data_IF_611446235210
#
_entry.id   IF_611446235210
#
_cell.length_a   1.000
_cell.length_b   1.000
_cell.length_c   1.000
_cell.angle_alpha   90.00
_cell.angle_beta   90.00
_cell.angle_gamma   90.00
#
_symmetry.space_group_name_H-M   'P 1'
#
loop_
_entity.id
_entity.type
_entity.pdbx_description
1 polymer ?
#
# COMPACT_ATOMS: atom_id res chain seq x y z
N UNK A 1 23.69 21.12 43.09
CA UNK A 1 23.44 20.71 41.52
C UNK A 1 22.10 20.54 41.54
N UNK A 2 21.32 21.30 40.58
CA UNK A 2 19.85 21.16 40.32
C UNK A 2 20.06 20.91 38.76
N UNK A 3 19.80 19.22 38.97
CA UNK A 3 19.51 18.67 37.74
C UNK A 3 18.43 19.42 37.00
N UNK A 4 18.23 20.34 35.97
CA UNK A 4 17.44 20.42 35.07
C UNK A 4 17.10 19.20 33.90
N UNK A 5 15.79 18.79 33.72
CA UNK A 5 15.45 18.22 32.77
C UNK A 5 14.48 18.87 31.90
N UNK A 6 14.89 18.60 30.69
CA UNK A 6 14.36 19.36 29.80
C UNK A 6 13.50 18.00 29.06
N UNK A 7 11.89 18.19 29.61
CA UNK A 7 11.22 17.97 28.52
C UNK A 7 11.35 18.46 27.08
N UNK A 8 11.97 17.55 26.46
CA UNK A 8 11.26 17.93 25.06
C UNK A 8 9.55 17.37 24.63
N UNK A 9 9.40 18.43 24.48
CA UNK A 9 7.76 17.79 24.25
C UNK A 9 8.23 18.04 22.64
N UNK A 10 7.98 16.58 21.65
CA UNK A 10 7.95 16.81 20.34
C UNK A 10 6.78 17.62 19.64
N UNK A 11 7.26 18.84 19.37
CA UNK A 11 6.27 19.67 18.21
C UNK A 11 6.42 19.04 16.87
N UNK A 12 5.12 17.92 17.14
CA UNK A 12 4.79 17.52 15.64
C UNK A 12 4.27 18.56 14.64
N UNK A 13 5.04 19.53 14.26
CA UNK A 13 4.52 20.65 13.02
C UNK A 13 3.94 20.23 12.00
N UNK A 14 2.99 19.25 11.89
CA UNK A 14 2.28 20.26 10.78
C UNK A 14 2.09 21.31 10.18
N UNK A 15 3.03 22.08 9.56
CA UNK A 15 2.95 23.53 9.78
C UNK A 15 1.90 23.93 8.50
N UNK A 16 1.32 23.25 8.19
CA UNK A 16 0.45 23.51 7.10
C UNK A 16 -1.29 22.96 7.21
N UNK A 17 -1.40 22.16 7.60
CA UNK A 17 -2.63 21.73 8.37
C UNK A 17 -2.43 21.50 9.64
N UNK A 18 -3.86 22.30 10.61
CA UNK A 18 -3.78 22.06 12.17
C UNK A 18 -4.99 21.51 12.50
N UNK A 19 -5.33 20.88 13.65
CA UNK A 19 -6.74 20.68 14.11
C UNK A 19 -6.91 20.58 15.42
N UNK A 20 -8.19 21.43 15.63
CA UNK A 20 -8.76 21.16 17.03
C UNK A 20 -10.18 20.79 16.99
N UNK A 21 -10.54 19.18 17.96
CA UNK A 21 -8.97 19.08 18.91
C UNK A 21 -8.16 18.18 17.77
N UNK A 22 -6.77 17.88 18.34
CA UNK A 22 -5.71 17.20 18.14
C UNK A 22 -6.12 16.02 17.46
N UNK A 23 -6.97 15.05 18.32
CA UNK A 23 -7.66 13.94 18.69
C UNK A 23 -8.89 14.10 18.06
N UNK A 24 -9.47 13.38 17.30
CA UNK A 24 -10.54 13.57 16.45
C UNK A 24 -11.31 12.59 16.68
N UNK A 25 -12.27 12.85 17.71
CA UNK A 25 -13.78 11.72 17.57
C UNK A 25 -15.05 11.84 16.60
N UNK A 26 -15.49 10.89 16.56
CA UNK A 26 -16.15 10.86 15.07
C UNK A 26 -17.78 11.63 14.90
N UNK A 27 -18.31 11.80 15.93
CA UNK A 27 -19.54 12.55 17.16
C UNK A 27 -19.24 14.04 18.07
N UNK A 28 -17.66 14.04 17.56
CA UNK A 28 -17.44 15.70 18.50
C UNK A 28 -17.32 16.37 16.93
N UNK A 29 -17.37 17.83 17.40
CA UNK A 29 -16.82 19.00 16.82
C UNK A 29 -15.34 19.01 16.39
N UNK A 30 -15.04 19.08 14.98
CA UNK A 30 -13.68 19.27 14.09
C UNK A 30 -13.21 20.64 13.93
N UNK A 31 -12.41 21.14 13.83
CA UNK A 31 -11.51 22.31 13.18
C UNK A 31 -10.64 22.22 12.16
N UNK A 32 -10.78 22.27 11.20
CA UNK A 32 -9.55 22.27 10.31
C UNK A 32 -9.28 23.21 10.05
N UNK A 33 -7.99 23.75 10.41
CA UNK A 33 -7.24 25.57 9.67
C UNK A 33 -6.31 24.92 8.69
N UNK A 34 -6.08 25.46 7.67
CA UNK A 34 -5.02 25.33 7.02
C UNK A 34 -4.46 26.50 6.36
N UNK A 35 -2.49 26.85 6.34
CA UNK A 35 -2.35 27.62 6.07
C UNK A 35 -1.56 27.40 4.47
N UNK A 36 -2.04 27.72 3.53
CA UNK A 36 -1.63 28.03 1.81
C UNK A 36 -0.65 28.89 1.78
N UNK A 37 0.15 29.49 2.87
CA UNK A 37 1.59 29.62 2.32
C UNK A 37 2.57 28.91 2.55
N UNK A 38 2.39 27.83 3.59
CA UNK A 38 3.09 27.05 4.26
C UNK A 38 3.53 26.60 2.95
N UNK A 39 4.61 26.57 1.94
CA UNK A 39 4.59 25.85 1.21
C UNK A 39 6.07 24.73 1.29
N UNK A 40 5.65 23.65 1.39
CA UNK A 40 6.21 22.41 1.71
C UNK A 40 5.81 21.70 0.08
N UNK A 41 5.68 22.69 -0.97
CA UNK A 41 5.04 21.52 -1.89
C UNK A 41 6.04 21.07 -3.21
N UNK A 42 6.18 19.99 -2.81
CA UNK A 42 6.68 19.00 -4.25
C UNK A 42 5.75 18.84 -5.06
N UNK A 43 4.57 19.29 -4.26
CA UNK A 43 3.41 19.44 -5.66
C UNK A 43 2.86 20.80 -5.64
N UNK A 44 2.02 20.61 -6.78
CA UNK A 44 1.82 22.03 -7.76
C UNK A 44 1.09 23.07 -6.32
N UNK A 45 0.75 22.70 -5.25
CA UNK A 45 0.43 23.82 -4.42
C UNK A 45 -1.01 24.55 -4.80
N UNK A 46 -1.23 25.61 -4.06
CA UNK A 46 -2.55 26.38 -4.31
C UNK A 46 -2.08 27.68 -3.61
N UNK A 47 -2.02 28.64 -5.04
CA UNK A 47 -1.49 29.96 -4.66
C UNK A 47 -2.96 30.73 -4.56
N UNK A 48 -3.13 31.65 -3.45
CA UNK A 48 -3.88 32.61 -3.60
C UNK A 48 -5.41 32.60 -4.15
N UNK A 49 -5.73 31.39 -3.39
CA UNK A 49 -7.44 30.79 -3.97
C UNK A 49 -8.41 31.82 -3.52
N UNK A 50 -9.36 32.26 -4.89
CA UNK A 50 -10.40 33.21 -4.23
C UNK A 50 -11.30 32.19 -3.21
N UNK A 51 -11.48 31.22 -3.36
CA UNK A 51 -12.13 30.28 -2.76
C UNK A 51 -11.04 28.92 -2.17
N UNK A 52 -11.46 28.36 -1.10
CA UNK A 52 -10.65 27.32 -0.62
C UNK A 52 -11.66 25.51 -0.46
N UNK A 53 -11.36 24.39 -0.84
CA UNK A 53 -12.35 23.66 -0.55
C UNK A 53 -11.85 22.29 -0.14
N UNK A 54 -12.18 21.92 1.15
CA UNK A 54 -12.11 20.36 1.74
C UNK A 54 -12.82 19.40 0.45
N UNK A 55 -12.25 18.47 0.12
CA UNK A 55 -12.46 17.23 -0.23
C UNK A 55 -12.40 15.82 0.92
N UNK A 56 -12.94 15.32 1.15
CA UNK A 56 -12.48 14.53 2.31
C UNK A 56 -13.44 13.54 2.37
N UNK A 57 -12.74 12.24 2.89
CA UNK A 57 -13.00 10.69 2.63
C UNK A 57 -12.55 10.53 3.99
N UNK A 58 -13.92 9.45 4.40
CA UNK A 58 -13.81 8.62 5.82
C UNK A 58 -14.01 7.46 5.64
N UNK A 59 -12.93 6.41 6.42
CA UNK A 59 -12.71 4.85 6.01
C UNK A 59 -11.82 4.31 7.30
N UNK A 60 -11.25 2.89 6.90
CA UNK A 60 -10.42 2.31 7.50
C UNK A 60 -8.65 2.43 7.04
N UNK A 61 -8.00 1.79 8.13
CA UNK A 61 -6.47 2.33 7.36
C UNK A 61 -5.67 1.56 6.47
N UNK A 62 -6.49 0.79 5.76
CA UNK A 62 -6.22 0.33 4.28
C UNK A 62 -6.75 1.50 3.71
N UNK A 63 -7.87 1.97 3.79
CA UNK A 63 -8.71 3.12 2.36
C UNK A 63 -9.12 3.91 3.31
N UNK A 64 -9.34 5.23 3.78
CA UNK A 64 -9.31 6.57 4.04
C UNK A 64 -10.77 6.93 3.38
N UNK A 65 -10.72 6.20 2.15
CA UNK A 65 -12.06 7.03 1.11
C UNK A 65 -12.77 5.88 0.93
N UNK A 66 -13.04 4.91 1.67
CA UNK A 66 -13.71 3.86 1.00
C UNK A 66 -15.49 3.58 2.28
N UNK A 67 -15.41 4.20 2.78
CA UNK A 67 -16.99 4.24 3.92
C UNK A 67 -17.70 5.73 3.01
N UNK A 68 -17.57 6.85 3.25
CA UNK A 68 -18.30 8.20 2.43
C UNK A 68 -16.95 9.04 2.21
N UNK A 69 -17.35 9.90 1.19
CA UNK A 69 -16.59 10.77 0.31
C UNK A 69 -16.93 12.12 0.31
N UNK A 70 -17.02 13.38 0.94
CA UNK A 70 -17.71 14.73 0.94
C UNK A 70 -16.75 15.33 -0.16
N UNK A 71 -17.70 16.39 -0.82
CA UNK A 71 -16.65 17.27 -1.80
C UNK A 71 -16.68 16.76 -3.32
N UNK A 72 -17.19 17.85 -4.14
CA UNK A 72 -17.44 17.76 -5.74
C UNK A 72 -16.00 17.99 -6.36
N UNK A 73 -15.34 17.28 -6.57
CA UNK A 73 -14.12 17.55 -7.44
C UNK A 73 -14.08 18.78 -8.41
N UNK A 74 -13.54 19.77 -8.68
CA UNK A 74 -13.77 20.98 -9.61
C UNK A 74 -14.92 21.85 -9.90
N UNK A 75 -16.22 21.46 -9.20
CA UNK A 75 -17.44 22.31 -8.79
C UNK A 75 -17.43 23.41 -7.52
N UNK A 76 -17.49 24.52 -7.65
CA UNK A 76 -18.19 25.49 -7.17
C UNK A 76 -19.01 25.81 -6.50
N UNK A 77 -19.51 24.82 -5.78
CA UNK A 77 -20.98 24.52 -5.24
C UNK A 77 -21.20 24.43 -3.56
N UNK A 78 -20.38 25.28 -2.86
CA UNK A 78 -20.25 25.22 -1.32
C UNK A 78 -20.19 23.65 -0.63
N UNK A 79 -20.29 22.67 -1.41
CA UNK A 79 -19.81 21.40 -0.62
C UNK A 79 -18.74 21.65 -0.19
N UNK A 80 -17.99 21.45 0.87
CA UNK A 80 -16.65 21.32 2.23
C UNK A 80 -15.86 23.17 1.70
N UNK A 81 -16.61 24.21 1.06
CA UNK A 81 -16.05 25.57 1.03
C UNK A 81 -15.54 25.53 2.63
N UNK A 82 -14.70 26.09 2.58
CA UNK A 82 -13.54 26.68 3.82
C UNK A 82 -13.47 28.24 3.86
N UNK A 83 -14.16 28.62 5.19
CA UNK A 83 -14.26 29.99 5.52
C UNK A 83 -12.58 30.59 5.59
N UNK A 84 -12.24 31.85 4.78
CA UNK A 84 -11.00 32.43 4.87
C UNK A 84 -11.15 33.19 6.11
N UNK A 85 -10.11 32.85 6.80
CA UNK A 85 -9.64 33.96 7.71
C UNK A 85 -9.04 35.20 8.08
N UNK A 86 -8.49 35.42 6.45
CA UNK A 86 -7.31 36.04 5.92
C UNK A 86 -6.25 35.61 6.12
N UNK A 87 -4.62 36.85 5.63
CA UNK A 87 -3.55 35.85 5.72
C UNK A 87 -2.99 34.58 4.89
N UNK A 88 -3.87 34.05 4.15
CA UNK A 88 -3.68 33.20 3.66
C UNK A 88 -4.21 31.65 4.85
N UNK A 89 -4.62 31.87 5.92
CA UNK A 89 -5.28 30.86 6.81
C UNK A 89 -6.85 30.68 6.26
N UNK A 90 -6.98 29.53 6.25
CA UNK A 90 -8.59 28.79 6.15
C UNK A 90 -9.09 27.98 6.94
N UNK A 91 -10.32 27.94 7.12
CA UNK A 91 -10.99 27.06 8.39
C UNK A 91 -12.17 26.23 7.90
N UNK A 92 -12.38 25.14 8.08
CA UNK A 92 -13.64 24.58 8.27
C UNK A 92 -13.91 23.83 9.61
N UNK A 93 -15.39 24.01 10.11
CA UNK A 93 -15.85 23.09 11.62
C UNK A 93 -17.24 22.10 11.28
N UNK A 94 -17.01 21.36 11.58
CA UNK A 94 -18.11 20.41 11.28
C UNK A 94 -17.79 19.12 12.70
N UNK A 95 -18.67 18.35 12.54
CA UNK A 95 -19.10 17.06 13.33
C UNK A 95 -18.72 15.87 12.13
N UNK A 96 -17.54 15.21 12.36
CA UNK A 96 -17.65 14.15 11.20
C UNK A 96 -18.32 13.43 10.75
N UNK A 97 -19.00 12.93 11.96
CA UNK A 97 -20.27 11.86 12.01
C UNK A 97 -21.30 12.69 10.88
N UNK A 98 -22.25 13.74 11.00
CA UNK A 98 -23.22 14.85 10.18
C UNK A 98 -22.49 15.05 8.70
N UNK A 99 -21.42 15.17 8.86
CA UNK A 99 -20.38 15.62 7.87
C UNK A 99 -20.09 14.60 6.58
N UNK A 100 -20.58 13.56 7.24
CA UNK A 100 -19.98 12.24 6.18
C UNK A 100 -21.55 11.51 5.93
N UNK A 101 -22.61 12.19 6.71
CA UNK A 101 -24.05 11.73 6.97
C UNK A 101 -23.54 9.82 7.11
N UNK A 102 -23.21 9.65 8.49
CA UNK A 102 -22.87 7.92 8.58
C UNK A 102 -24.03 7.60 9.78
N UNK A 103 -24.27 6.54 9.15
CA UNK A 103 -25.02 5.49 10.30
C UNK A 103 -24.42 5.45 11.73
N UNK A 104 -24.97 5.07 12.76
CA UNK A 104 -24.05 4.43 13.92
C UNK A 104 -22.80 3.22 13.06
N UNK A 105 -22.86 2.32 12.60
CA UNK A 105 -22.74 0.77 12.40
C UNK A 105 -21.61 1.86 11.37
N UNK A 106 -21.27 2.43 10.99
CA UNK A 106 -20.65 3.46 9.51
C UNK A 106 -19.26 3.64 10.35
N UNK A 107 -20.24 4.60 11.41
CA UNK A 107 -19.00 5.43 12.09
C UNK A 107 -17.96 4.42 13.15
N UNK A 108 -18.93 3.28 13.33
CA UNK A 108 -17.94 2.85 14.27
C UNK A 108 -16.79 1.71 13.81
N UNK A 109 -16.91 2.01 12.41
CA UNK A 109 -15.76 1.41 11.00
C UNK A 109 -14.54 2.26 11.24
N UNK A 110 -15.23 3.55 11.17
CA UNK A 110 -14.52 4.60 10.87
C UNK A 110 -12.82 5.04 11.66
N UNK A 111 -11.70 5.03 11.14
CA UNK A 111 -10.29 5.06 11.88
C UNK A 111 -9.41 5.86 11.11
N UNK A 112 -9.88 6.36 10.01
CA UNK A 112 -8.86 7.21 9.34
C UNK A 112 -9.84 8.52 8.44
N UNK A 113 -9.24 9.37 8.45
CA UNK A 113 -10.18 10.39 7.52
C UNK A 113 -8.89 10.69 6.51
N UNK A 114 -9.33 10.47 5.10
CA UNK A 114 -8.51 11.51 4.34
C UNK A 114 -9.26 12.96 3.77
N UNK A 115 -7.70 13.30 3.51
CA UNK A 115 -8.30 14.97 2.56
C UNK A 115 -7.19 15.52 1.93
N UNK A 116 -7.99 16.25 0.92
CA UNK A 116 -7.34 16.94 0.04
C UNK A 116 -8.08 18.32 0.19
N UNK A 117 -7.32 19.53 -0.20
CA UNK A 117 -7.21 20.56 -0.46
C UNK A 117 -7.27 21.10 -1.79
N UNK A 118 -8.34 21.95 -2.24
CA UNK A 118 -8.68 22.62 -3.83
C UNK A 118 -9.25 23.62 -3.85
N UNK A 119 -8.72 24.34 -4.92
CA UNK A 119 -9.40 25.85 -5.33
C UNK A 119 -10.63 25.77 -5.82
N UNK A 120 -11.40 26.39 -6.09
CA UNK A 120 -13.03 26.50 -6.62
C UNK A 120 -12.84 25.43 -7.82
N UNK A 121 -11.94 25.78 -8.63
CA UNK A 121 -12.13 24.79 -9.94
C UNK A 121 -11.51 23.48 -10.06
N UNK A 122 -10.65 22.95 -9.01
CA UNK A 122 -10.16 21.78 -8.47
C UNK A 122 -8.93 22.09 -9.62
N UNK A 123 -7.76 23.28 -10.13
CA UNK A 123 -7.01 22.82 -10.67
C UNK A 123 -5.52 23.02 -10.01
N UNK A 124 -6.06 23.44 -8.54
CA UNK A 124 -4.73 23.33 -7.77
C UNK A 124 -4.78 22.90 -6.90
N UNK A 125 -4.42 22.26 -6.01
CA UNK A 125 -4.71 20.90 -4.69
C UNK A 125 -3.35 21.22 -4.05
N UNK A 126 -3.69 21.18 -2.26
CA UNK A 126 -3.04 21.48 -1.48
C UNK A 126 -2.61 20.02 -0.93
N UNK A 127 -2.16 19.12 -0.78
CA UNK A 127 -1.52 17.60 -0.85
C UNK A 127 -0.24 17.34 0.43
N UNK A 128 -0.08 16.92 1.42
CA UNK A 128 1.12 16.10 2.18
C UNK A 128 2.26 16.03 1.40
N UNK A 129 3.14 15.50 2.46
CA UNK A 129 4.88 15.74 1.56
C UNK A 129 4.77 14.16 0.66
N UNK A 130 5.49 14.30 -0.39
CA UNK A 130 5.45 13.68 -1.24
C UNK A 130 4.15 13.08 -2.13
N UNK A 131 3.29 14.57 -2.36
CA UNK A 131 2.10 14.50 -3.20
C UNK A 131 0.93 13.13 -2.80
N UNK A 132 1.36 13.02 -1.41
CA UNK A 132 0.12 12.03 -0.77
C UNK A 132 -0.74 13.23 -0.32
N UNK A 133 -1.99 12.40 -0.33
CA UNK A 133 -3.31 13.21 1.06
C UNK A 133 -2.60 13.32 1.77
N UNK A 134 -3.23 14.25 2.98
CA UNK A 134 -3.69 13.86 4.14
C UNK A 134 -4.31 12.93 5.01
N UNK A 135 -3.75 12.05 6.16
CA UNK A 135 -4.49 11.32 6.30
C UNK A 135 -4.61 11.38 8.01
N UNK A 136 -5.28 11.30 9.13
CA UNK A 136 -5.26 11.76 10.10
C UNK A 136 -6.34 10.32 10.64
N UNK A 137 -5.72 9.69 12.05
CA UNK A 137 -6.85 8.85 12.39
C UNK A 137 -8.17 9.65 13.42
N UNK A 138 -8.98 8.91 13.16
CA UNK A 138 -9.71 9.09 14.03
C UNK A 138 -10.30 8.02 15.15
N UNK A 139 -10.91 8.58 16.23
CA UNK A 139 -11.04 8.02 17.24
C UNK A 139 -9.36 8.25 18.83
N UNK A 140 -9.83 8.20 19.47
CA UNK A 140 -8.80 7.97 20.89
C UNK A 140 -8.08 6.87 20.90
N UNK A 141 -9.08 5.39 20.53
CA UNK A 141 -8.35 4.43 20.43
C UNK A 141 -7.54 3.76 19.28
N UNK A 142 -6.35 4.26 19.00
CA UNK A 142 -5.20 3.71 18.11
C UNK A 142 -4.27 2.55 18.19
N UNK A 143 -3.83 1.71 17.00
CA UNK A 143 -3.17 0.68 17.56
C UNK A 143 -1.72 0.46 16.75
N UNK A 144 -0.50 0.97 17.27
CA UNK A 144 0.72 0.52 16.79
C UNK A 144 1.38 -0.68 16.48
N UNK A 145 1.56 -1.34 15.20
CA UNK A 145 2.47 -2.56 15.30
C UNK A 145 3.97 -1.96 15.66
N UNK A 146 4.33 -2.71 16.51
CA UNK A 146 6.05 -2.22 16.74
C UNK A 146 6.89 -3.28 15.93
N UNK A 147 6.57 -4.41 15.86
CA UNK A 147 7.33 -5.45 14.66
C UNK A 147 5.75 -6.45 14.12
N UNK A 148 5.76 -6.40 13.17
CA UNK A 148 6.23 -5.87 11.78
C UNK A 148 6.35 -4.01 12.17
N UNK A 149 7.14 -3.40 11.58
CA UNK A 149 7.02 -1.52 11.52
C UNK A 149 5.70 -1.12 10.60
N UNK A 150 5.35 0.05 10.62
CA UNK A 150 4.58 0.45 9.71
C UNK A 150 4.72 -0.17 8.01
N UNK A 151 5.61 -1.19 7.89
CA UNK A 151 5.74 -1.55 6.05
C UNK A 151 4.97 -2.71 6.37
N UNK A 152 3.91 -3.56 7.49
CA UNK A 152 3.32 -4.33 7.53
C UNK A 152 4.07 -5.52 7.00
N UNK A 153 5.68 -5.70 6.97
CA UNK A 153 6.56 -6.93 6.45
C UNK A 153 7.36 -7.38 7.23
N UNK A 154 7.81 -8.54 7.46
CA UNK A 154 8.87 -9.10 8.21
C UNK A 154 9.20 -10.13 7.28
N UNK A 155 10.86 -9.56 7.05
CA UNK A 155 11.39 -10.81 6.12
C UNK A 155 12.50 -11.81 6.96
N UNK A 156 12.19 -13.02 7.08
CA UNK A 156 13.16 -13.83 7.72
C UNK A 156 13.73 -14.74 6.85
N UNK A 157 14.81 -15.43 7.10
CA UNK A 157 15.33 -16.87 6.68
C UNK A 157 14.39 -17.83 7.28
N UNK A 158 14.89 -19.23 5.95
CA UNK A 158 14.12 -19.98 6.49
C UNK A 158 14.47 -20.87 7.59
N UNK A 159 13.51 -21.29 8.30
CA UNK A 159 14.03 -21.64 9.89
C UNK A 159 13.95 -20.69 10.94
N UNK A 160 14.38 -19.66 10.56
CA UNK A 160 14.12 -18.49 11.50
C UNK A 160 13.07 -18.16 12.31
N UNK A 161 12.94 -17.13 13.23
CA UNK A 161 12.05 -16.64 14.14
C UNK A 161 12.08 -15.28 14.26
N UNK A 162 10.38 -14.89 14.50
CA UNK A 162 10.12 -13.57 14.79
C UNK A 162 8.62 -13.65 16.17
N UNK A 163 8.96 -12.33 16.69
CA UNK A 163 7.91 -12.07 17.16
C UNK A 163 7.12 -10.30 16.78
N UNK A 164 5.50 -11.15 17.37
CA UNK A 164 4.79 -9.73 16.89
C UNK A 164 4.71 -8.79 18.12
N UNK A 165 5.02 -7.73 18.27
CA UNK A 165 4.46 -6.91 19.20
C UNK A 165 3.47 -5.71 18.19
N UNK A 166 2.57 -5.40 19.45
CA UNK A 166 1.73 -3.77 19.07
C UNK A 166 1.71 -3.34 20.44
N UNK A 167 1.00 -1.96 20.22
CA UNK A 167 0.68 -1.14 21.57
C UNK A 167 -0.43 -0.92 21.02
N UNK A 168 -1.91 -0.10 22.10
CA UNK A 168 -2.64 0.81 22.17
C UNK A 168 -2.59 1.88 22.69
N UNK A 169 -2.83 3.09 22.13
CA UNK A 169 -2.92 4.51 23.09
C UNK A 169 -4.17 4.46 24.38
N UNK A 170 -4.96 3.93 24.20
CA UNK A 170 -6.57 4.06 24.96
C UNK A 170 -6.24 2.74 26.20
N UNK A 171 -5.58 2.70 27.05
CA UNK A 171 -5.59 1.67 27.85
C UNK A 171 -5.46 0.26 27.39
N UNK A 172 -6.28 -0.74 28.55
CA UNK A 172 -6.22 -2.14 27.97
C UNK A 172 -7.55 -2.44 26.76
N UNK A 173 -7.00 -3.73 26.18
CA UNK A 173 -7.80 -4.23 25.15
C UNK A 173 -7.64 -5.99 24.57
N UNK A 174 -8.51 -6.36 24.52
CA UNK A 174 -8.37 -7.78 23.38
C UNK A 174 -7.53 -7.97 22.19
N UNK A 175 -6.47 -8.62 22.48
CA UNK A 175 -5.69 -9.03 20.98
C UNK A 175 -5.99 -10.21 20.68
N UNK A 176 -6.38 -10.79 19.24
CA UNK A 176 -6.66 -11.88 18.81
C UNK A 176 -5.30 -12.21 17.53
N UNK A 177 -4.35 -13.35 17.32
CA UNK A 177 -3.89 -13.10 16.33
C UNK A 177 -4.24 -14.18 15.22
N UNK A 178 -4.24 -14.14 14.33
CA UNK A 178 -4.75 -15.00 13.42
C UNK A 178 -3.60 -15.48 12.34
N UNK A 179 -2.94 -16.10 12.03
CA UNK A 179 -1.98 -16.35 10.97
C UNK A 179 -2.62 -17.65 9.54
N UNK A 180 -2.66 -16.97 8.53
CA UNK A 180 -3.58 -18.17 7.15
C UNK A 180 -4.86 -18.30 7.96
N UNK A 181 -5.27 -17.49 8.68
CA UNK A 181 -6.67 -17.69 8.81
C UNK A 181 -7.48 -18.28 9.95
N UNK A 182 -6.13 -19.16 10.64
CA UNK A 182 -6.36 -19.58 12.11
C UNK A 182 -5.86 -19.03 13.41
N UNK A 183 -6.63 -18.92 14.20
CA UNK A 183 -6.48 -18.37 15.98
C UNK A 183 -5.24 -19.08 16.24
N UNK A 184 -4.12 -18.18 16.13
CA UNK A 184 -2.77 -18.72 16.66
C UNK A 184 -2.51 -18.00 18.34
N UNK A 185 -2.52 -16.65 18.94
CA UNK A 185 -2.66 -16.57 20.03
C UNK A 185 -3.78 -15.19 20.45
N UNK A 186 -3.82 -15.03 21.52
CA UNK A 186 -5.34 -14.30 22.31
C UNK A 186 -4.80 -14.31 23.41
N UNK A 187 -4.33 -12.56 23.77
CA UNK A 187 -4.30 -11.74 24.68
C UNK A 187 -5.43 -10.96 25.44
N UNK A 188 -5.85 -11.14 26.21
CA UNK A 188 -6.94 -9.91 27.13
C UNK A 188 -6.32 -9.20 28.11
N UNK A 189 -7.31 -7.55 28.09
CA UNK A 189 -7.24 -6.52 28.78
C UNK A 189 -5.88 -6.30 29.14
N UNK A 190 -5.16 -6.52 28.32
CA UNK A 190 -3.74 -5.48 28.13
C UNK A 190 -3.78 -4.44 27.10
N UNK A 191 -2.78 -3.59 27.81
CA UNK A 191 -2.31 -2.36 27.02
C UNK A 191 -1.29 -2.53 25.69
N UNK A 192 -0.51 -3.73 25.82
CA UNK A 192 0.67 -3.89 25.04
C UNK A 192 0.51 -5.30 25.42
N UNK A 193 0.58 -5.68 23.57
CA UNK A 193 1.04 -7.27 22.57
C UNK A 193 2.45 -7.64 23.12
N UNK A 194 2.58 -8.24 24.23
CA UNK A 194 4.40 -8.82 23.94
C UNK A 194 3.85 -10.32 23.36
N UNK A 195 3.32 -10.37 22.40
CA UNK A 195 3.71 -10.74 21.70
C UNK A 195 3.50 -12.65 21.46
N UNK A 196 3.23 -13.01 20.54
CA UNK A 196 3.27 -14.35 19.92
C UNK A 196 4.71 -14.43 19.21
N UNK A 197 5.29 -15.82 19.59
CA UNK A 197 6.82 -16.22 18.82
C UNK A 197 6.37 -16.88 18.18
N UNK A 198 6.44 -16.58 16.56
CA UNK A 198 6.83 -17.54 15.85
C UNK A 198 8.20 -18.56 15.34
N UNK A 199 7.83 -19.34 16.02
CA UNK A 199 9.62 -20.08 15.66
C UNK A 199 9.64 -20.98 14.41
N UNK A 200 10.57 -21.84 14.39
CA UNK A 200 11.06 -21.69 13.00
C UNK A 200 10.21 -22.01 11.79
N UNK A 201 9.78 -20.98 11.07
CA UNK A 201 9.45 -20.26 10.40
C UNK A 201 9.55 -21.46 8.79
N UNK A 202 8.84 -22.00 8.14
CA UNK A 202 9.29 -22.49 7.16
C UNK A 202 8.41 -22.25 5.82
N UNK A 203 7.32 -21.12 6.20
CA UNK A 203 6.36 -20.78 5.35
C UNK A 203 5.65 -19.69 5.53
N UNK A 204 5.61 -19.21 4.49
CA UNK A 204 5.44 -17.62 4.20
C UNK A 204 3.58 -17.63 5.28
N UNK A 205 4.03 -16.47 6.37
CA UNK A 205 2.38 -16.28 7.15
C UNK A 205 1.75 -14.72 6.56
N UNK A 206 0.21 -15.01 6.25
CA UNK A 206 -0.47 -13.93 6.00
C UNK A 206 -1.34 -13.77 7.59
N UNK A 207 -0.99 -12.97 8.52
CA UNK A 207 -1.04 -12.81 9.64
C UNK A 207 -2.32 -11.47 9.71
N UNK A 208 -3.16 -11.59 10.61
CA UNK A 208 -4.26 -10.29 10.95
C UNK A 208 -4.15 -10.44 12.55
N UNK A 209 -3.88 -8.89 13.10
CA UNK A 209 -3.69 -9.16 14.60
C UNK A 209 -5.37 -7.83 14.80
N UNK A 210 -6.51 -8.86 15.69
CA UNK A 210 -7.60 -8.22 15.68
C UNK A 210 -7.58 -7.29 17.10
N UNK A 211 -7.62 -6.54 17.26
CA UNK A 211 -7.97 -5.86 18.68
C UNK A 211 -9.24 -4.96 18.99
N UNK A 212 -9.38 -5.37 19.92
CA UNK A 212 -10.85 -4.67 20.59
C UNK A 212 -10.86 -4.30 21.79
N UNK A 213 -11.33 -3.03 21.85
CA UNK A 213 -12.16 -2.27 23.03
C UNK A 213 -13.71 -1.54 23.17
N UNK A 214 -14.20 -2.31 24.18
CA UNK A 214 -15.50 -2.12 23.78
C UNK A 214 -16.34 -2.36 22.52
N UNK A 215 -16.99 -1.66 22.15
CA UNK A 215 -17.77 -1.95 20.83
C UNK A 215 -16.68 -1.49 19.45
N UNK A 216 -15.39 -0.79 19.86
CA UNK A 216 -14.60 -0.86 18.52
C UNK A 216 -13.77 -2.11 18.56
N UNK A 217 -13.27 -2.19 17.11
CA UNK A 217 -12.64 -2.84 17.22
C UNK A 217 -11.37 -2.85 15.32
N UNK A 218 -10.19 -2.84 15.88
CA UNK A 218 -9.47 -2.41 14.97
C UNK A 218 -8.38 -3.56 14.30
N UNK A 219 -8.39 -3.77 13.02
CA UNK A 219 -7.49 -4.78 12.34
C UNK A 219 -6.35 -4.16 11.66
N UNK A 220 -5.01 -5.14 12.01
CA UNK A 220 -3.90 -5.02 11.92
C UNK A 220 -3.81 -6.38 10.80
N UNK A 221 -3.24 -5.60 9.30
CA UNK A 221 -2.45 -6.41 8.56
C UNK A 221 -1.06 -6.96 8.22
N UNK A 222 -0.79 -7.85 8.01
CA UNK A 222 0.83 -7.60 7.71
C UNK A 222 1.43 -9.48 7.49
N UNK A 223 2.37 -9.52 6.67
CA UNK A 223 3.18 -10.30 6.14
C UNK A 223 4.09 -11.08 6.43
N UNK A 224 4.50 -12.29 6.82
CA UNK A 224 6.09 -12.27 7.67
C UNK A 224 6.39 -13.19 6.11
N UNK A 225 7.08 -13.31 5.25
CA UNK A 225 7.90 -13.57 4.25
C UNK A 225 8.87 -14.33 4.32
N UNK A 226 9.34 -15.55 3.99
CA UNK A 226 9.90 -16.50 4.68
C UNK A 226 11.62 -16.68 3.13
N UNK A 227 12.12 -16.66 3.18
CA UNK A 227 13.33 -17.21 2.29
C UNK A 227 13.61 -18.50 2.20
N UNK A 228 12.32 -19.13 1.29
CA UNK A 228 12.60 -20.57 0.39
C UNK A 228 12.98 -20.38 -0.54
N UNK A 229 14.48 -19.75 -0.88
CA UNK A 229 15.06 -19.76 -2.41
C UNK A 229 15.58 -20.88 -2.19
N UNK A 230 15.81 -21.71 -3.23
CA UNK A 230 16.83 -22.92 -3.24
C UNK A 230 17.77 -22.70 -4.46
N UNK A 231 19.12 -22.79 -4.67
CA UNK A 231 19.99 -22.75 -5.34
C UNK A 231 20.01 -23.71 -6.65
N UNK A 232 19.74 -23.38 -7.65
CA UNK A 232 19.43 -24.57 -8.71
C UNK A 232 20.00 -23.72 -10.40
N UNK A 233 20.79 -23.87 -11.04
CA UNK A 233 21.14 -23.96 -12.40
C UNK A 233 20.27 -23.52 -13.12
N UNK A 234 19.71 -22.29 -14.01
CA UNK A 234 19.21 -22.01 -14.58
C UNK A 234 18.92 -22.56 -16.06
N UNK A 235 18.01 -23.66 -16.41
CA UNK A 235 18.02 -24.22 -17.75
C UNK A 235 18.91 -23.24 -18.80
N UNK A 236 18.95 -23.73 -20.13
CA UNK A 236 19.61 -23.40 -20.70
C UNK A 236 18.77 -22.63 -22.09
N UNK A 237 19.45 -21.59 -22.09
CA UNK A 237 18.17 -21.13 -23.54
C UNK A 237 17.42 -19.66 -23.03
N UNK A 238 17.12 -19.89 -21.94
CA UNK A 238 16.00 -18.66 -21.13
C UNK A 238 16.84 -17.57 -21.21
N UNK A 239 16.20 -16.43 -21.44
CA UNK A 239 16.03 -14.96 -21.59
C UNK A 239 15.93 -14.47 -20.25
N UNK A 240 16.25 -13.01 -19.89
CA UNK A 240 15.12 -12.54 -18.80
C UNK A 240 13.95 -11.67 -19.03
N UNK A 241 12.97 -12.15 -18.16
CA UNK A 241 11.45 -11.84 -18.68
C UNK A 241 10.92 -13.36 -18.52
N UNK A 242 9.53 -13.27 -19.10
CA UNK A 242 8.91 -14.42 -19.44
C UNK A 242 9.27 -15.39 -20.79
N UNK A 243 9.45 -16.64 -20.39
CA UNK A 243 9.71 -17.74 -21.45
C UNK A 243 9.04 -18.40 -21.59
N UNK A 244 8.05 -18.51 -22.86
CA UNK A 244 6.76 -19.47 -23.05
C UNK A 244 7.17 -20.50 -23.70
N UNK A 245 6.83 -22.07 -23.03
CA UNK A 245 7.00 -23.37 -23.29
C UNK A 245 6.40 -23.50 -24.78
N UNK A 246 7.04 -24.75 -25.33
CA UNK A 246 6.18 -25.28 -25.88
C UNK A 246 4.55 -25.94 -25.62
N UNK A 247 4.92 -26.19 -24.45
CA UNK A 247 3.33 -26.75 -23.42
C UNK A 247 2.72 -25.35 -22.96
N UNK A 248 2.02 -25.07 -23.98
CA UNK A 248 1.23 -24.06 -23.72
C UNK A 248 -0.03 -23.59 -22.29
N UNK A 249 0.38 -24.49 -21.58
CA UNK A 249 -0.19 -24.64 -19.83
C UNK A 249 1.01 -24.18 -18.60
N UNK A 250 2.16 -23.51 -19.91
CA UNK A 250 3.63 -23.75 -18.75
C UNK A 250 4.63 -21.99 -19.37
N UNK A 251 5.06 -21.47 -18.32
CA UNK A 251 5.81 -20.62 -18.68
C UNK A 251 6.93 -20.57 -17.48
N UNK A 252 8.83 -20.07 -17.82
CA UNK A 252 9.46 -19.78 -17.48
C UNK A 252 9.46 -18.25 -16.79
N UNK A 253 9.73 -17.72 -15.93
CA UNK A 253 10.01 -16.22 -15.41
C UNK A 253 11.38 -16.12 -14.82
N UNK A 254 12.28 -15.65 -15.57
CA UNK A 254 13.85 -15.18 -15.19
C UNK A 254 13.54 -13.59 -14.83
N UNK A 255 14.29 -13.45 -13.96
CA UNK A 255 14.40 -12.09 -13.29
C UNK A 255 16.40 -11.78 -12.63
N UNK A 256 16.46 -10.83 -13.44
CA UNK A 256 18.21 -10.29 -13.34
C UNK A 256 17.97 -9.44 -11.65
N UNK A 257 18.13 -9.63 -10.62
CA UNK A 257 18.22 -9.13 -9.09
C UNK A 257 19.48 -9.34 -8.50
N UNK A 258 20.57 -8.63 -8.86
CA UNK A 258 21.85 -8.66 -8.38
C UNK A 258 21.78 -8.06 -6.48
N UNK A 259 22.23 -8.72 -5.57
CA UNK A 259 22.25 -8.71 -4.13
C UNK A 259 21.39 -8.77 -3.63
N UNK A 260 20.14 -9.78 -4.18
CA UNK A 260 19.13 -10.05 -3.67
C UNK A 260 18.74 -11.01 -3.05
N UNK A 261 17.87 -11.49 -1.74
CA UNK A 261 17.91 -12.41 -1.05
C UNK A 261 17.27 -13.50 -1.58
N UNK A 262 15.83 -13.18 -1.76
CA UNK A 262 15.69 -13.93 -2.11
C UNK A 262 13.70 -13.32 -2.81
N UNK A 263 13.06 -13.82 -3.71
CA UNK A 263 11.99 -13.82 -4.32
C UNK A 263 11.18 -14.24 -4.70
N UNK A 264 9.61 -13.57 -4.71
CA UNK A 264 8.28 -14.63 -4.47
C UNK A 264 7.78 -14.03 -5.81
N UNK A 265 6.78 -15.08 -6.69
CA UNK A 265 6.18 -14.29 -7.49
C UNK A 265 4.72 -14.34 -7.13
N UNK A 266 4.30 -13.24 -7.01
CA UNK A 266 3.00 -13.14 -6.82
C UNK A 266 1.97 -13.03 -7.97
N UNK A 267 0.55 -13.53 -8.11
CA UNK A 267 -0.13 -13.16 -9.18
C UNK A 267 -1.66 -13.41 -9.29
N UNK A 268 -2.42 -13.83 -10.10
CA UNK A 268 -3.81 -14.35 -10.35
C UNK A 268 -3.50 -16.18 -10.05
N UNK A 269 -2.94 -16.70 -10.82
CA UNK A 269 -2.64 -17.68 -10.37
C UNK A 269 -2.44 -18.24 -8.91
N UNK A 270 -2.18 -17.52 -7.96
CA UNK A 270 -1.81 -18.02 -6.76
C UNK A 270 -2.29 -16.51 -5.71
N UNK A 271 -3.38 -16.65 -6.11
CA UNK A 271 -4.43 -15.16 -5.65
C UNK A 271 -3.93 -13.98 -4.44
N UNK A 272 -2.58 -13.57 -5.25
CA UNK A 272 -1.70 -12.89 -4.56
C UNK A 272 -1.30 -13.03 -3.26
N UNK A 273 -1.04 -14.51 -2.94
CA UNK A 273 -0.50 -15.45 -1.78
C UNK A 273 0.20 -15.91 -1.94
N UNK A 274 1.50 -15.53 -2.45
CA UNK A 274 2.37 -16.86 -2.83
C UNK A 274 2.93 -17.74 -1.79
N UNK A 275 3.02 -19.21 -1.88
CA UNK A 275 3.63 -20.06 -0.79
C UNK A 275 4.92 -20.40 -1.18
N UNK A 276 5.49 -21.41 -0.51
CA UNK A 276 6.65 -21.60 -0.95
C UNK A 276 6.94 -21.69 -2.60
N UNK A 277 6.45 -22.59 -2.77
CA UNK A 277 6.13 -22.94 -4.57
C UNK A 277 6.63 -22.17 -5.23
N UNK A 278 5.94 -20.86 -4.96
CA UNK A 278 5.95 -19.55 -6.21
C UNK A 278 7.38 -18.62 -5.50
N UNK A 279 8.49 -19.05 -4.64
CA UNK A 279 9.98 -18.64 -4.39
C UNK A 279 10.78 -18.91 -5.30
N UNK A 280 11.38 -17.69 -6.59
CA UNK A 280 12.28 -18.03 -7.11
C UNK A 280 13.01 -19.09 -7.08
N UNK A 281 13.79 -20.02 -7.75
CA UNK A 281 15.09 -20.33 -7.60
C UNK A 281 16.26 -19.18 -7.91
N UNK A 282 17.38 -19.67 -7.20
CA UNK A 282 18.42 -18.62 -7.31
C UNK A 282 19.43 -19.27 -8.06
N UNK A 283 19.84 -18.84 -9.48
CA UNK A 283 21.11 -19.46 -10.42
C UNK A 283 22.66 -19.36 -9.46
N UNK A 284 23.43 -20.54 -9.47
CA UNK A 284 24.43 -20.64 -9.01
C UNK A 284 25.28 -20.01 -9.55
N UNK A 285 25.03 -19.39 -10.76
CA UNK A 285 26.41 -19.01 -11.45
C UNK A 285 26.53 -17.69 -12.13
N UNK A 286 25.00 -16.87 -11.53
CA UNK A 286 24.61 -15.33 -12.21
C UNK A 286 23.33 -14.96 -11.29
N UNK A 287 23.68 -13.73 -10.93
CA UNK A 287 22.63 -12.99 -9.95
C UNK A 287 21.35 -12.98 -10.48
N UNK A 288 20.57 -14.14 -11.39
CA UNK A 288 19.83 -14.29 -12.02
C UNK A 288 18.28 -15.41 -11.05
N UNK A 289 17.04 -15.14 -11.07
CA UNK A 289 16.47 -15.94 -10.33
C UNK A 289 15.48 -16.54 -11.38
N UNK A 290 15.40 -17.48 -11.26
CA UNK A 290 13.83 -18.38 -12.48
C UNK A 290 12.56 -19.36 -11.97
N UNK A 291 12.00 -18.95 -12.53
CA UNK A 291 10.47 -19.85 -11.67
C UNK A 291 9.69 -20.69 -12.83
N UNK A 292 9.26 -21.81 -12.84
CA UNK A 292 8.07 -22.75 -13.59
C UNK A 292 7.21 -22.51 -12.95
N UNK A 293 6.22 -21.79 -13.50
CA UNK A 293 4.58 -21.94 -13.20
C UNK A 293 4.13 -22.69 -14.34
N UNK A 294 3.15 -23.90 -13.97
CA UNK A 294 2.56 -24.71 -14.41
C UNK A 294 1.16 -24.41 -14.28
N UNK A 295 0.49 -25.45 -14.81
CA UNK A 295 -1.19 -25.68 -14.96
C UNK A 295 -2.02 -24.05 -15.55
N UNK A 296 -1.65 -23.23 -16.11
CA UNK A 296 -1.62 -22.17 -16.70
C UNK A 296 -3.07 -22.54 -17.83
N UNK A 297 -4.24 -21.90 -17.72
CA UNK A 297 -4.93 -22.07 -18.55
C UNK A 297 -4.71 -21.46 -20.43
N UNK A 298 -4.63 -21.85 -21.42
CA UNK A 298 -4.08 -21.42 -22.42
C UNK A 298 -5.30 -20.25 -22.86
N UNK A 299 -4.53 -19.16 -23.32
CA UNK A 299 -5.67 -18.20 -23.89
C UNK A 299 -6.08 -16.95 -22.55
N UNK A 300 -6.15 -17.55 -21.62
CA UNK A 300 -6.54 -17.20 -20.62
C UNK A 300 -4.91 -15.76 -20.20
N UNK A 301 -5.91 -14.75 -19.32
CA UNK A 301 -4.71 -13.73 -19.23
C UNK A 301 -4.80 -13.46 -17.48
N UNK A 302 -3.43 -13.41 -17.47
CA UNK A 302 -2.58 -13.63 -15.84
C UNK A 302 -2.03 -12.21 -15.59
N UNK A 303 -2.16 -11.67 -14.28
CA UNK A 303 -1.38 -10.71 -13.78
C UNK A 303 -0.71 -10.69 -12.28
N UNK A 304 0.69 -10.60 -12.56
CA UNK A 304 1.83 -10.53 -11.95
C UNK A 304 2.57 -10.19 -11.31
N UNK A 305 2.91 -10.00 -10.02
CA UNK A 305 4.59 -9.16 -9.61
C UNK A 305 5.49 -9.77 -9.13
N UNK A 306 6.98 -9.01 -9.19
CA UNK A 306 7.48 -9.97 -8.24
C UNK A 306 7.53 -9.19 -6.62
N UNK A 307 7.83 -9.96 -5.99
CA UNK A 307 8.32 -9.37 -4.73
C UNK A 307 9.96 -9.71 -4.21
N UNK A 308 10.35 -8.30 -4.79
CA UNK A 308 11.60 -8.91 -4.47
C UNK A 308 12.76 -8.40 -2.62
N UNK A 309 12.76 -9.09 -2.27
CA UNK A 309 13.15 -8.75 -1.03
C UNK A 309 14.72 -9.31 -0.96
N UNK A 310 15.19 -8.25 0.54
CA UNK A 310 16.46 -8.07 0.40
C UNK A 310 16.36 -7.91 2.42
N UNK A 311 17.30 -9.19 2.81
CA UNK A 311 17.24 -8.86 4.64
C UNK A 311 17.99 -7.82 5.21
N UNK A 312 19.27 -7.52 4.24
CA UNK A 312 20.35 -6.53 4.75
C UNK A 312 20.00 -5.04 4.00
N UNK A 313 19.15 -4.26 3.60
CA UNK A 313 19.61 -3.74 2.59
C UNK A 313 20.30 -2.16 3.15
N UNK A 314 20.71 -1.37 1.81
CA UNK A 314 21.61 -0.41 2.83
C UNK A 314 20.87 0.60 3.18
N UNK A 315 21.04 1.47 3.51
CA UNK A 315 20.41 2.59 4.49
C UNK A 315 19.59 3.58 3.29
N UNK A 316 18.20 3.29 3.66
CA UNK A 316 17.12 4.14 2.84
C UNK A 316 16.84 3.73 1.48
N UNK A 317 17.32 2.27 1.09
CA UNK A 317 16.38 1.26 0.74
C UNK A 317 15.64 0.48 0.96
N UNK A 318 14.62 0.03 0.89
CA UNK A 318 13.47 -1.11 1.04
C UNK A 318 13.64 -2.30 1.20
N UNK A 319 13.30 -2.96 2.16
CA UNK A 319 13.50 -4.58 2.35
C UNK A 319 12.95 -5.25 1.22
N UNK A 320 11.63 -4.61 0.89
CA UNK A 320 10.94 -5.65 0.09
C UNK A 320 10.58 -4.51 -1.35
N UNK A 321 10.69 -4.94 -1.71
CA UNK A 321 9.82 -4.38 -3.47
C UNK A 321 9.42 -5.13 -4.10
N UNK A 322 7.70 -4.32 -4.23
CA UNK A 322 6.87 -5.15 -5.49
C UNK A 322 6.67 -4.53 -6.57
N UNK A 323 7.19 -5.11 -7.74
CA UNK A 323 7.36 -4.58 -8.86
C UNK A 323 6.60 -5.53 -10.31
N UNK A 324 6.50 -5.12 -11.57
CA UNK A 324 6.29 -5.82 -12.67
C UNK A 324 7.69 -6.22 -13.47
N UNK A 325 7.22 -6.69 -14.27
CA UNK A 325 8.46 -7.52 -14.81
C UNK A 325 9.06 -6.64 -15.66
N UNK A 326 10.32 -6.04 -15.57
CA UNK A 326 10.93 -5.18 -16.48
C UNK A 326 11.13 -5.25 -17.80
N UNK A 327 11.11 -6.85 -18.31
CA UNK A 327 11.14 -7.35 -19.80
C UNK A 327 10.02 -7.77 -20.45
N UNK A 328 8.33 -7.42 -19.51
CA UNK A 328 6.80 -7.54 -19.51
C UNK A 328 6.60 -6.93 -21.68
N UNK A 329 6.37 -7.08 -21.95
CA UNK A 329 5.72 -6.12 -23.39
C UNK A 329 4.51 -5.56 -23.01
N UNK A 330 3.72 -6.21 -21.86
CA UNK A 330 2.14 -5.11 -21.53
C UNK A 330 2.47 -4.80 -19.38
N UNK A 331 2.45 -3.81 -19.36
CA UNK A 331 2.30 -3.82 -17.69
C UNK A 331 0.97 -2.78 -17.64
N UNK A 332 0.20 -3.40 -16.93
CA UNK A 332 -1.32 -2.38 -16.05
C UNK A 332 -0.73 -1.65 -14.92
N UNK A 333 -1.28 -0.32 -14.54
CA UNK A 333 -0.99 0.40 -13.81
C UNK A 333 -1.81 1.40 -13.13
N UNK A 334 -2.26 1.15 -11.33
CA UNK A 334 -3.43 1.31 -11.36
C UNK A 334 -3.94 3.04 -11.17
N UNK A 335 -2.67 3.42 -11.34
CA UNK A 335 -2.88 4.89 -11.54
C UNK A 335 -3.13 5.74 -13.36
N UNK A 336 -2.13 4.57 -14.18
CA UNK A 336 -2.37 5.26 -15.73
C UNK A 336 -3.74 5.18 -16.68
N UNK A 337 -4.01 3.14 -16.20
CA UNK A 337 -4.66 2.94 -16.94
C UNK A 337 -6.20 3.54 -17.27
N UNK A 338 -6.75 4.02 -15.84
CA UNK A 338 -8.14 4.74 -15.84
C UNK A 338 -8.12 5.70 -16.72
N UNK A 339 -7.10 6.16 -17.08
CA UNK A 339 -7.04 7.66 -17.75
C UNK A 339 -7.12 7.22 -19.57
N UNK A 340 -6.79 5.61 -19.89
CA UNK A 340 -6.91 5.19 -21.19
C UNK A 340 -7.96 5.17 -21.45
N UNK A 341 -8.30 5.82 -22.81
CA UNK A 341 -9.31 5.91 -23.16
C UNK A 341 -9.41 4.36 -23.86
N UNK A 342 -10.97 3.54 -24.15
CA UNK A 342 -10.93 2.78 -24.83
C UNK A 342 -10.33 2.88 -26.74
N UNK A 343 -10.55 4.25 -26.88
CA UNK A 343 -10.53 4.58 -28.62
C UNK A 343 -8.60 4.49 -28.24
N UNK A 344 -7.96 4.37 -27.82
CA UNK A 344 -6.37 4.46 -27.71
C UNK A 344 -5.80 2.83 -27.37
N UNK A 345 -6.64 2.11 -26.57
CA UNK A 345 -6.38 0.84 -26.08
C UNK A 345 -7.41 0.00 -26.24
N UNK A 346 -8.21 -0.80 -27.22
CA UNK A 346 -9.76 -1.60 -27.16
C UNK A 346 -8.83 -2.89 -26.58
N UNK A 347 -9.94 -2.83 -25.32
CA UNK A 347 -9.95 -4.10 -24.49
C UNK A 347 -8.47 -4.33 -23.76
N UNK A 348 -8.45 -3.20 -23.33
CA UNK A 348 -7.03 -3.40 -22.08
C UNK A 348 -7.31 -4.33 -20.63
N UNK A 349 -6.57 -5.25 -20.43
CA UNK A 349 -7.03 -5.98 -19.39
C UNK A 349 -7.37 -5.29 -17.83
N UNK A 350 -7.82 -5.65 -17.43
CA UNK A 350 -8.60 -4.93 -16.08
C UNK A 350 -7.70 -4.88 -15.01
N UNK A 351 -7.43 -3.92 -14.55
CA UNK A 351 -6.13 -4.16 -13.25
C UNK A 351 -6.93 -4.86 -12.05
N UNK A 352 -5.53 -5.91 -11.09
CA UNK A 352 -6.17 -7.01 -9.95
C UNK A 352 -6.81 -5.70 -8.78
N UNK A 353 -7.56 -4.20 -8.96
CA UNK A 353 -7.84 -3.66 -7.68
C UNK A 353 -8.52 -4.94 -6.67
N UNK A 354 -9.10 -5.87 -6.89
CA UNK A 354 -10.38 -6.60 -5.72
C UNK A 354 -8.72 -7.19 -4.65
N UNK A 355 -7.46 -7.46 -4.89
CA UNK A 355 -6.70 -7.90 -4.31
C UNK A 355 -5.43 -7.44 -2.87
N UNK A 356 -6.25 -5.54 -3.14
CA UNK A 356 -5.48 -4.32 -2.58
C UNK A 356 -3.80 -4.66 -3.09
N UNK A 357 -3.51 -4.70 -4.31
CA UNK A 357 -2.34 -4.40 -5.32
C UNK A 357 -2.23 -2.61 -5.33
N UNK A 358 -0.91 -2.41 -4.64
CA UNK A 358 -0.56 -0.90 -5.03
C UNK A 358 -0.17 -0.16 -6.34
N UNK A 359 0.79 -1.24 -6.64
CA UNK A 359 1.76 -0.94 -8.08
C UNK A 359 1.71 -1.72 -9.50
N UNK A 360 2.02 -1.61 -10.36
CA UNK A 360 2.21 -2.42 -11.57
C UNK A 360 2.55 -3.03 -11.47
N UNK A 361 1.29 -4.05 -12.48
CA UNK A 361 1.28 -5.75 -12.70
C UNK A 361 1.72 -5.82 -13.99
N UNK A 362 2.30 -7.17 -14.36
CA UNK A 362 2.88 -7.83 -15.64
C UNK A 362 1.60 -8.51 -16.22
N UNK A 363 1.29 -8.40 -17.42
CA UNK A 363 0.58 -9.25 -17.52
C UNK A 363 1.20 -10.38 -18.61
N UNK A 364 0.39 -11.69 -18.59
CA UNK A 364 1.04 -12.79 -18.56
C UNK A 364 -0.17 -13.44 -19.47
N UNK A 365 -0.01 -14.03 -20.39
CA UNK A 365 -0.84 -14.84 -21.23
C UNK A 365 -0.33 -15.81 -21.96
N UNK A 366 -0.33 -17.00 -22.27
CA UNK A 366 0.40 -18.31 -22.24
C UNK A 366 -0.68 -18.79 -23.92
N UNK A 367 -0.04 -19.37 -24.88
CA UNK A 367 -0.98 -19.67 -26.16
C UNK A 367 -0.63 -18.72 -26.86
N UNK A 368 0.02 -17.05 -27.05
CA UNK A 368 -0.03 -15.74 -27.48
C UNK A 368 0.61 -15.83 -28.95
N UNK A 369 0.47 -16.51 -30.16
CA UNK A 369 1.34 -16.32 -31.52
C UNK A 369 1.85 -14.63 -31.53
N UNK A 370 3.29 -14.94 -32.05
CA UNK A 370 4.09 -13.82 -31.69
C UNK A 370 3.52 -12.70 -32.77
N UNK A 371 3.68 -11.94 -32.53
CA UNK A 371 3.14 -11.03 -33.43
C UNK A 371 4.38 -10.92 -34.75
N UNK A 372 3.49 -11.11 -36.13
CA UNK A 372 4.05 -11.67 -37.07
C UNK A 372 4.28 -9.84 -37.63
N UNK A 373 5.62 -9.37 -37.70
CA UNK A 373 6.60 -8.02 -37.72
C UNK A 373 6.60 -8.31 -39.81
N UNK A 374 5.67 -7.08 -40.48
CA UNK A 374 5.60 -7.51 -41.55
C UNK A 374 6.78 -6.28 -42.09
N UNK A 375 7.88 -5.86 -41.42
CA UNK A 375 9.28 -5.15 -41.94
C UNK A 375 10.09 -6.36 -41.26
N UNK A 376 10.74 -6.72 -41.87
CA UNK A 376 11.99 -7.87 -41.14
C UNK A 376 13.57 -6.97 -41.32
N UNK A 377 13.21 -6.11 -42.08
CA UNK A 377 14.72 -5.05 -42.37
C UNK A 377 14.62 -4.02 -41.75
N UNK A 378 14.40 -3.28 -40.61
CA UNK A 378 14.68 -2.17 -40.36
C UNK A 378 15.79 -2.10 -39.77
N UNK A 379 16.83 -1.12 -40.44
CA UNK A 379 17.86 -0.52 -40.19
C UNK A 379 17.59 0.66 -39.36
N UNK A 380 18.07 0.30 -38.08
CA UNK A 380 17.67 1.17 -37.00
C UNK A 380 18.60 2.85 -37.60
N UNK A 381 18.60 4.27 -37.92
CA UNK A 381 19.12 5.02 -38.15
C UNK A 381 20.23 5.30 -37.58
N UNK A 382 21.18 5.57 -38.12
CA UNK A 382 22.60 6.03 -37.04
C UNK A 382 22.24 7.72 -36.62
N UNK A 383 22.32 7.94 -35.81
CA UNK A 383 22.94 9.62 -35.63
C UNK A 383 24.39 9.96 -35.93
#
# INVERSE_FOLDING_TARGET
>A
MRSLIFFLIPFLSFAQVTLDPTVIEIDQMLTITVDVNSSDSDCNGINNPSKLYLHSGVGNETNAWEINVVGNWGNDDGVGEMTNNGNGIWSISFIPKDYFDLSDNEANLVTRMGMVFRNENGTQELKDQGCSDFFINVGSFQVELINPDSSGIILVDYNDSTQILAQNTNGNANYSLYANGELVDSQNNVNFYNGFQFDNLIENQYCELHISQGDSTIIKKFTILVNNTTIESIPSGLEDGINYDDDISKVTLVLSAPYKDFIYVAGDFNFWSPTSEYAMKKDSNSERFWLEIEGLEPGEIYTYQYWVSDLSPVDESPSLVKTADPFSTMVLSPFDDPWIPETSYPNLPEYPYDFGIEREVTVLKTGQEPYNWQVEDFEKPKE
#
